data_IF_359900046106
#
_entry.id   IF_359900046106
#
_cell.length_a   1.000
_cell.length_b   1.000
_cell.length_c   1.000
_cell.angle_alpha   90.00
_cell.angle_beta   90.00
_cell.angle_gamma   90.00
#
_symmetry.space_group_name_H-M   'P 1'
#
loop_
_entity.id
_entity.type
_entity.pdbx_description
1 polymer ?
#
# COMPACT_ATOMS: atom_id res chain seq x y z
N UNK A 1 -17.47 0.38 2.53
CA UNK A 1 -17.71 1.18 1.71
C UNK A 1 -16.57 2.02 1.11
N UNK A 2 -17.03 1.72 -0.32
CA UNK A 2 -16.27 1.66 -1.60
C UNK A 2 -15.32 2.87 -1.52
N UNK A 3 -14.11 2.92 -1.99
CA UNK A 3 -13.17 3.92 -1.99
C UNK A 3 -13.19 4.35 -3.60
N UNK A 4 -12.74 5.19 -4.01
CA UNK A 4 -13.32 5.76 -5.03
C UNK A 4 -11.99 5.57 -5.72
N UNK A 5 -12.03 5.88 -7.45
CA UNK A 5 -10.41 5.30 -7.87
C UNK A 5 -9.10 5.50 -7.35
N UNK A 6 -9.29 6.56 -6.61
CA UNK A 6 -8.00 7.51 -6.47
C UNK A 6 -7.29 6.71 -5.45
N UNK A 7 -8.84 6.10 -4.08
CA UNK A 7 -8.58 5.61 -2.91
C UNK A 7 -7.50 3.85 -3.89
N UNK A 8 -8.35 3.35 -4.70
CA UNK A 8 -8.02 1.88 -4.88
C UNK A 8 -6.58 2.21 -5.54
N UNK A 9 -6.07 3.03 -6.26
CA UNK A 9 -4.76 3.55 -6.78
C UNK A 9 -3.83 3.32 -6.26
N UNK A 10 -4.00 4.47 -4.68
CA UNK A 10 -3.26 4.55 -3.57
C UNK A 10 -3.17 3.08 -3.29
N UNK A 11 -3.90 2.32 -2.32
CA UNK A 11 -4.04 1.15 -2.13
C UNK A 11 -2.66 -0.23 -2.69
N UNK A 12 -3.03 -0.01 -4.48
CA UNK A 12 -2.13 -0.68 -5.00
C UNK A 12 -0.64 -0.11 -5.56
N UNK A 13 -0.79 1.30 -5.59
CA UNK A 13 0.70 1.96 -6.37
C UNK A 13 2.07 0.82 -5.67
N UNK A 14 2.04 0.29 -4.63
CA UNK A 14 3.47 -0.15 -4.14
C UNK A 14 3.19 -1.58 -4.93
N UNK A 15 1.91 -2.17 -5.13
CA UNK A 15 2.17 -3.26 -6.02
C UNK A 15 1.99 -3.53 -7.10
N UNK A 16 2.06 -2.34 -7.80
CA UNK A 16 2.23 -2.08 -9.11
C UNK A 16 3.42 -1.88 -9.34
N UNK A 17 4.15 -0.78 -8.53
CA UNK A 17 5.60 -0.80 -8.54
C UNK A 17 6.66 -1.92 -8.55
N UNK A 18 5.99 -2.68 -7.42
CA UNK A 18 6.97 -4.11 -7.35
C UNK A 18 7.23 -5.07 -8.17
N UNK A 19 5.62 -4.84 -8.91
CA UNK A 19 5.25 -6.27 -9.63
C UNK A 19 5.93 -5.66 -11.05
N UNK A 20 5.90 -4.24 -11.38
CA UNK A 20 6.95 -3.75 -12.58
C UNK A 20 8.23 -4.08 -12.81
N UNK A 21 8.92 -4.04 -11.70
CA UNK A 21 10.24 -4.16 -11.51
C UNK A 21 10.54 -5.61 -11.21
N UNK A 22 10.05 -6.34 -10.26
CA UNK A 22 10.47 -8.06 -10.13
C UNK A 22 9.52 -9.01 -11.62
N UNK A 23 8.84 -8.86 -11.25
CA UNK A 23 7.75 -9.93 -12.72
C UNK A 23 8.36 -9.04 -13.87
N UNK A 24 7.96 -7.74 -14.39
CA UNK A 24 7.93 -7.46 -15.65
C UNK A 24 9.10 -7.23 -16.17
N UNK A 25 10.11 -6.88 -15.26
CA UNK A 25 11.59 -6.27 -15.35
C UNK A 25 12.90 -6.99 -14.84
N UNK A 26 11.94 -7.78 -14.29
CA UNK A 26 12.71 -9.50 -13.88
C UNK A 26 14.21 -8.70 -13.18
N UNK A 27 13.86 -8.21 -12.35
CA UNK A 27 14.98 -7.14 -11.58
C UNK A 27 15.91 -6.71 -12.22
N UNK A 28 16.33 -6.20 -13.62
CA UNK A 28 17.10 -6.31 -14.79
C UNK A 28 17.22 -4.52 -14.85
N UNK A 29 16.08 -3.89 -14.17
CA UNK A 29 16.48 -2.57 -13.79
C UNK A 29 15.89 -2.34 -12.07
N UNK A 30 16.52 -1.73 -11.64
CA UNK A 30 16.38 -1.48 -10.15
C UNK A 30 15.84 0.00 -10.50
N UNK A 31 14.36 -0.03 -9.48
CA UNK A 31 13.57 0.85 -9.72
C UNK A 31 13.75 1.60 -8.29
N UNK A 32 15.14 3.18 -8.52
CA UNK A 32 15.29 3.89 -7.19
C UNK A 32 15.00 5.22 -7.24
N UNK A 33 14.12 5.36 -8.22
CA UNK A 33 13.30 7.06 -8.77
C UNK A 33 14.94 7.95 -8.88
N UNK A 34 15.73 7.17 -9.76
CA UNK A 34 16.79 8.07 -10.14
C UNK A 34 16.16 8.46 -11.12
N UNK A 35 17.20 9.63 -12.26
CA UNK A 35 17.25 9.85 -13.37
C UNK A 35 17.74 8.56 -14.17
N UNK A 36 18.84 8.39 -13.76
CA UNK A 36 19.00 6.33 -14.16
C UNK A 36 18.01 5.53 -14.80
N UNK A 37 17.17 4.82 -13.74
CA UNK A 37 16.17 3.88 -13.65
C UNK A 37 15.09 4.40 -14.10
N UNK A 38 14.81 5.85 -14.87
CA UNK A 38 13.97 6.43 -15.13
C UNK A 38 14.10 5.98 -17.39
N UNK A 39 15.64 6.61 -17.28
CA UNK A 39 16.39 6.22 -18.84
C UNK A 39 15.86 4.67 -19.26
N UNK A 40 16.37 3.83 -18.06
CA UNK A 40 16.28 1.93 -18.16
C UNK A 40 14.56 2.10 -18.32
N UNK A 41 13.78 2.64 -17.66
CA UNK A 41 12.68 2.22 -17.32
C UNK A 41 11.89 2.90 -18.86
N UNK A 42 12.64 3.88 -19.70
CA UNK A 42 11.68 3.90 -20.55
C UNK A 42 11.77 3.02 -21.87
N UNK A 43 13.45 2.67 -21.47
CA UNK A 43 13.94 1.69 -22.70
C UNK A 43 13.00 0.24 -22.81
N UNK A 44 13.08 0.35 -21.52
CA UNK A 44 12.30 -1.18 -21.38
C UNK A 44 10.75 -1.10 -21.74
N UNK A 45 10.49 -0.43 -21.48
CA UNK A 45 8.58 0.48 -21.84
C UNK A 45 8.64 0.54 -23.28
N UNK A 46 9.50 0.74 -23.92
CA UNK A 46 9.61 0.99 -25.97
C UNK A 46 9.74 -0.23 -26.60
N UNK A 47 10.60 -1.04 -25.55
CA UNK A 47 10.69 -2.40 -25.80
C UNK A 47 10.07 -3.27 -25.85
N UNK A 48 8.84 -3.19 -25.25
CA UNK A 48 7.88 -3.71 -24.48
C UNK A 48 6.30 -3.72 -25.63
N UNK A 49 6.18 -2.68 -25.79
CA UNK A 49 5.51 -1.72 -26.19
C UNK A 49 5.48 -0.50 -27.16
N UNK A 50 5.76 -1.13 -28.70
CA UNK A 50 6.00 -0.95 -29.55
C UNK A 50 4.96 0.38 -30.17
N UNK A 51 3.83 0.42 -29.77
CA UNK A 51 3.03 1.76 -30.35
C UNK A 51 2.56 1.97 -29.29
N UNK A 52 2.31 3.47 -28.86
CA UNK A 52 1.62 4.07 -27.55
C UNK A 52 0.36 3.87 -27.61
N UNK A 53 -0.24 3.41 -28.28
CA UNK A 53 -1.82 2.62 -28.10
C UNK A 53 -1.50 1.40 -27.36
N UNK A 54 -0.85 0.22 -27.89
CA UNK A 54 -0.34 -0.89 -27.39
C UNK A 54 -0.71 -0.58 -25.35
N UNK A 55 0.09 0.26 -24.80
CA UNK A 55 -0.06 1.00 -23.55
C UNK A 55 -1.22 0.99 -22.93
N UNK A 56 -2.80 0.93 -23.78
CA UNK A 56 -3.93 1.37 -23.37
C UNK A 56 -4.83 0.06 -23.64
N UNK A 57 -4.18 -1.67 -23.85
CA UNK A 57 -4.70 -2.63 -24.42
C UNK A 57 -4.60 -3.30 -22.89
N UNK A 58 -5.84 -4.27 -22.75
CA UNK A 58 -6.21 -4.96 -21.50
C UNK A 58 -5.01 -5.75 -21.78
N UNK A 59 -4.62 -6.01 -22.40
CA UNK A 59 -3.03 -7.49 -21.84
C UNK A 59 -1.81 -6.50 -21.31
N UNK A 60 -1.71 -5.27 -21.76
CA UNK A 60 -0.53 -4.58 -21.13
C UNK A 60 -0.88 -3.98 -20.03
N UNK A 61 -2.20 -3.81 -19.21
CA UNK A 61 -2.58 -3.06 -18.46
C UNK A 61 -1.43 -2.83 -16.70
N UNK A 62 -1.31 -4.29 -16.19
CA UNK A 62 -0.62 -4.19 -15.55
C UNK A 62 0.70 -3.65 -15.35
N UNK A 63 1.33 -3.82 -16.28
CA UNK A 63 2.73 -3.29 -16.89
C UNK A 63 2.32 -1.68 -16.79
N UNK A 64 1.66 -1.09 -17.67
CA UNK A 64 1.23 0.13 -18.10
C UNK A 64 0.87 0.65 -16.30
N UNK A 65 0.32 0.41 -15.72
CA UNK A 65 -0.59 1.06 -14.28
C UNK A 65 1.05 1.03 -13.13
N UNK A 66 2.08 -0.24 -13.30
CA UNK A 66 3.08 0.27 -12.32
C UNK A 66 4.31 1.11 -13.18
N UNK A 67 4.13 1.09 -14.38
CA UNK A 67 4.92 2.17 -14.81
C UNK A 67 4.34 3.82 -14.49
N UNK A 68 3.55 4.10 -14.54
CA UNK A 68 2.90 5.06 -14.58
C UNK A 68 2.56 5.33 -13.51
N UNK A 69 2.33 4.12 -11.95
CA UNK A 69 2.71 4.84 -10.77
C UNK A 69 4.30 4.99 -10.32
N UNK A 70 5.20 4.26 -11.00
CA UNK A 70 6.51 4.84 -10.63
C UNK A 70 7.00 6.19 -11.04
N UNK A 71 6.29 6.57 -12.40
CA UNK A 71 6.58 7.59 -12.76
C UNK A 71 6.36 9.15 -12.23
N UNK A 72 4.60 8.90 -11.57
CA UNK A 72 3.93 9.64 -10.92
C UNK A 72 4.82 9.87 -9.40
N UNK A 73 5.04 8.94 -8.69
CA UNK A 73 6.30 8.57 -7.71
C UNK A 73 7.91 9.15 -8.04
N UNK A 74 8.16 9.21 -8.75
CA UNK A 74 9.63 9.86 -8.79
C UNK A 74 9.52 11.27 -8.88
N UNK A 75 8.50 11.62 -9.70
CA UNK A 75 7.88 12.95 -10.14
C UNK A 75 7.75 13.75 -8.53
N UNK A 76 6.63 12.74 -7.29
CA UNK A 76 6.22 13.40 -6.58
C UNK A 76 7.33 13.46 -5.56
N UNK A 77 8.73 12.57 -5.76
CA UNK A 77 9.41 12.93 -5.00
C UNK A 77 10.07 14.55 -4.92
N UNK A 78 10.24 14.77 -6.23
CA UNK A 78 11.46 15.76 -5.77
C UNK A 78 10.25 17.43 -6.71
N UNK A 79 8.92 16.76 -6.87
CA UNK A 79 8.01 18.23 -7.20
C UNK A 79 7.11 18.56 -5.51
N UNK A 80 7.14 17.32 -4.65
CA UNK A 80 6.16 17.18 -3.63
C UNK A 80 4.81 16.90 -4.11
N UNK A 81 3.80 17.46 -3.77
CA UNK A 81 2.16 16.97 -4.17
C UNK A 81 1.96 16.13 -3.75
N UNK A 82 0.54 15.87 -4.70
CA UNK A 82 -0.08 14.10 -4.07
C UNK A 82 -0.90 13.98 -5.37
N UNK A 83 -1.25 12.34 -5.68
CA UNK A 83 -2.23 11.88 -6.71
C UNK A 83 -3.51 12.45 -6.11
N UNK A 84 -4.25 12.80 -7.69
CA UNK A 84 -5.69 12.96 -7.77
C UNK A 84 -6.16 12.09 -9.21
N UNK A 85 -7.17 12.13 -9.34
CA UNK A 85 -8.15 11.63 -10.17
C UNK A 85 -8.75 12.07 -11.27
N UNK A 86 -8.51 12.32 -12.43
CA UNK A 86 -9.46 13.18 -13.29
C UNK A 86 -10.09 12.41 -14.78
N UNK A 87 -10.93 12.70 -15.14
CA UNK A 87 -11.99 12.18 -15.92
C UNK A 87 -11.12 12.27 -17.25
N UNK A 88 -10.84 13.67 -17.56
CA UNK A 88 -10.38 14.76 -18.95
C UNK A 88 -9.01 15.08 -18.54
N UNK A 89 -8.21 15.09 -19.89
CA UNK A 89 -6.53 15.39 -19.09
C UNK A 89 -6.32 16.70 -19.25
N UNK A 90 -5.28 16.73 -18.34
CA UNK A 90 -5.30 18.44 -18.30
C UNK A 90 -4.81 19.53 -19.29
N UNK A 91 -5.51 20.81 -20.05
CA UNK A 91 -4.75 21.45 -20.62
C UNK A 91 -3.73 21.24 -21.14
N UNK A 92 -2.89 21.56 -22.55
CA UNK A 92 -1.66 21.50 -22.94
C UNK A 92 -1.02 19.83 -22.88
N UNK A 93 -1.90 18.75 -22.65
CA UNK A 93 -1.48 17.53 -22.50
C UNK A 93 -2.06 16.95 -23.65
N UNK A 94 -2.00 17.11 -24.99
CA UNK A 94 -2.69 17.11 -26.37
C UNK A 94 -2.04 15.73 -26.65
N UNK A 95 -2.60 14.81 -26.67
CA UNK A 95 -2.45 13.73 -27.94
C UNK A 95 -2.63 13.66 -29.27
N UNK A 96 -1.96 13.77 -30.27
CA UNK A 96 -2.16 14.31 -31.31
C UNK A 96 -3.21 13.95 -32.41
N UNK A 97 -3.83 12.27 -32.42
CA UNK A 97 -3.61 11.11 -32.47
C UNK A 97 -5.51 10.94 -32.17
N UNK A 98 -6.22 10.95 -33.04
CA UNK A 98 -7.64 11.41 -32.71
C UNK A 98 -7.99 9.63 -32.11
N UNK A 99 -7.43 8.28 -32.72
CA UNK A 99 -7.29 7.05 -32.23
C UNK A 99 -6.88 7.24 -30.87
N UNK A 100 -5.96 7.06 -30.44
CA UNK A 100 -5.64 7.13 -29.16
C UNK A 100 -6.13 8.14 -28.26
N UNK A 101 -6.73 9.62 -28.36
CA UNK A 101 -7.70 9.97 -27.80
C UNK A 101 -9.01 9.43 -27.23
N UNK A 102 -9.65 9.18 -27.98
CA UNK A 102 -10.73 8.03 -27.82
C UNK A 102 -10.54 7.15 -26.89
N UNK A 103 -9.53 6.07 -27.18
CA UNK A 103 -8.69 5.15 -26.76
C UNK A 103 -8.75 5.44 -24.82
N UNK A 104 -8.19 6.69 -24.83
CA UNK A 104 -8.19 7.53 -23.32
C UNK A 104 -9.03 7.84 -22.37
N UNK A 105 -9.92 8.66 -23.64
CA UNK A 105 -11.70 8.75 -22.83
C UNK A 105 -12.16 7.48 -22.21
N UNK A 106 -12.34 6.43 -23.23
CA UNK A 106 -12.66 5.35 -22.84
C UNK A 106 -12.03 4.45 -22.11
N UNK A 107 -10.35 4.36 -21.35
CA UNK A 107 -9.67 3.51 -20.61
C UNK A 107 -10.09 3.09 -19.11
N UNK A 108 -10.10 2.10 -18.99
CA UNK A 108 -10.55 1.72 -17.59
C UNK A 108 -9.62 1.08 -17.13
N UNK A 109 -8.80 1.10 -15.80
CA UNK A 109 -7.78 0.46 -15.17
C UNK A 109 -8.25 -1.02 -14.38
N UNK A 110 -7.73 -2.09 -15.12
CA UNK A 110 -8.14 -3.23 -15.18
C UNK A 110 -7.15 -3.52 -14.96
N UNK A 111 -6.66 -4.46 -13.69
CA UNK A 111 -5.16 -5.19 -13.13
C UNK A 111 -5.29 -6.45 -12.72
N UNK A 112 -6.23 -6.88 -11.55
CA UNK A 112 -6.59 -7.87 -10.65
C UNK A 112 -8.20 -8.76 -10.60
N UNK A 113 -8.67 -7.77 -11.44
CA UNK A 113 -10.57 -8.37 -11.58
C UNK A 113 -11.18 -8.40 -9.78
N UNK A 114 -10.01 -7.71 -8.51
CA UNK A 114 -10.97 -7.79 -7.35
C UNK A 114 -10.52 -6.43 -6.88
N UNK A 115 -11.99 -5.32 -7.18
CA UNK A 115 -11.85 -3.81 -6.55
C UNK A 115 -11.75 -2.71 -7.78
N UNK A 116 -11.42 -3.42 -8.41
CA UNK A 116 -11.15 -2.42 -9.77
C UNK A 116 -12.40 -1.42 -10.00
N UNK A 117 -11.85 0.02 -9.79
CA UNK A 117 -12.89 0.89 -10.00
C UNK A 117 -13.46 1.03 -11.63
N UNK A 118 -15.11 0.65 -11.48
CA UNK A 118 -15.49 1.16 -12.62
C UNK A 118 -15.66 2.56 -13.35
N UNK A 119 -14.85 3.05 -13.23
CA UNK A 119 -14.50 4.66 -13.83
C UNK A 119 -13.74 5.24 -14.71
N UNK A 120 -14.15 5.76 -15.81
CA UNK A 120 -12.93 6.67 -16.26
C UNK A 120 -12.05 7.24 -15.84
N UNK A 121 -11.16 7.48 -16.70
CA UNK A 121 -10.18 8.36 -16.26
C UNK A 121 -8.71 7.79 -15.78
N UNK A 122 -7.72 8.84 -15.68
CA UNK A 122 -6.30 8.10 -15.14
C UNK A 122 -5.59 9.23 -13.91
N UNK A 123 -4.73 8.66 -13.14
CA UNK A 123 -4.36 9.22 -12.10
C UNK A 123 -3.37 10.37 -12.73
N UNK A 124 -3.24 11.66 -12.41
CA UNK A 124 -1.98 12.32 -12.04
C UNK A 124 -1.43 12.97 -10.97
N UNK A 125 -0.53 13.47 -11.14
CA UNK A 125 0.47 14.12 -10.29
C UNK A 125 -0.22 15.72 -9.93
N UNK A 126 -0.40 16.22 -8.85
CA UNK A 126 -0.49 17.56 -8.62
C UNK A 126 0.87 18.05 -7.52
N UNK A 127 2.04 18.76 -8.11
CA UNK A 127 2.99 19.39 -7.70
C UNK A 127 2.64 20.02 -6.10
N UNK A 128 3.84 20.02 -5.00
CA UNK A 128 3.82 21.11 -4.39
C UNK A 128 2.67 22.71 -4.71
N UNK A 129 1.63 23.23 -4.58
CA UNK A 129 0.80 24.54 -5.02
C UNK A 129 1.71 25.69 -4.81
N UNK A 130 3.01 25.53 -4.13
CA UNK A 130 3.66 26.79 -4.10
C UNK A 130 4.39 26.38 -4.95
N UNK A 131 5.37 25.46 -6.05
CA UNK A 131 6.48 25.08 -6.76
C UNK A 131 6.23 26.20 -7.89
N UNK A 132 5.15 26.56 -8.56
CA UNK A 132 4.08 26.78 -9.43
C UNK A 132 4.33 25.98 -10.91
N UNK A 133 4.85 24.65 -10.38
CA UNK A 133 4.29 23.25 -11.69
C UNK A 133 2.87 22.92 -11.64
N UNK A 134 2.34 22.76 -12.91
CA UNK A 134 1.32 22.57 -13.40
C UNK A 134 1.32 20.60 -13.19
N UNK A 135 -0.43 20.44 -12.82
CA UNK A 135 -0.25 18.87 -12.66
C UNK A 135 0.05 18.59 -14.54
N UNK A 136 0.60 17.03 -13.82
CA UNK A 136 0.86 16.42 -15.15
C UNK A 136 0.02 15.14 -14.72
N UNK A 137 -0.22 14.27 -15.93
CA UNK A 137 -0.61 12.66 -16.47
C UNK A 137 0.50 11.91 -16.27
N UNK A 138 0.79 10.97 -15.75
CA UNK A 138 1.73 9.94 -15.89
C UNK A 138 1.47 9.49 -17.11
N UNK A 139 0.13 8.95 -17.03
CA UNK A 139 -0.05 7.98 -18.35
C UNK A 139 0.07 9.10 -19.61
N UNK A 140 -0.04 10.53 -19.93
CA UNK A 140 0.15 10.86 -21.37
C UNK A 140 1.90 10.95 -21.24
N UNK A 141 2.76 11.53 -20.13
CA UNK A 141 3.91 11.26 -20.54
C UNK A 141 4.69 9.93 -21.08
N UNK A 142 3.90 9.07 -20.48
CA UNK A 142 4.23 7.56 -20.70
C UNK A 142 3.65 7.53 -22.49
N UNK A 143 2.53 7.59 -22.66
CA UNK A 143 2.25 8.27 -23.97
C UNK A 143 3.68 8.64 -25.13
N UNK A 144 3.53 10.03 -24.81
CA UNK A 144 4.66 10.99 -25.41
C UNK A 144 5.99 10.11 -24.78
N UNK A 145 7.08 9.46 -24.71
CA UNK A 145 8.10 8.77 -24.40
C UNK A 145 7.81 7.32 -25.20
N UNK A 146 6.64 6.60 -25.23
CA UNK A 146 6.67 6.25 -26.79
C UNK A 146 6.97 6.46 -27.96
N UNK A 147 6.22 7.71 -28.03
CA UNK A 147 5.90 8.30 -29.42
C UNK A 147 7.17 9.19 -29.72
N UNK A 148 7.90 9.44 -28.86
CA UNK A 148 9.25 10.09 -29.18
C UNK A 148 10.88 9.60 -28.77
N UNK A 149 11.35 9.19 -30.04
CA UNK A 149 12.61 8.43 -30.02
C UNK A 149 13.84 8.86 -29.19
N UNK A 150 13.37 10.51 -28.72
CA UNK A 150 15.02 11.28 -28.42
C UNK A 150 14.91 10.99 -26.77
N UNK A 151 13.75 10.38 -25.74
CA UNK A 151 14.08 10.43 -24.39
C UNK A 151 13.36 11.35 -24.03
N UNK A 152 12.48 11.40 -23.12
CA UNK A 152 11.12 12.16 -22.44
C UNK A 152 11.22 12.47 -20.96
N UNK A 153 11.47 10.89 -20.45
CA UNK A 153 10.90 11.32 -19.26
C UNK A 153 12.32 11.71 -18.01
N UNK A 154 13.35 11.61 -18.69
CA UNK A 154 14.81 11.99 -17.80
C UNK A 154 14.85 13.65 -18.24
N UNK A 155 14.14 14.13 -19.08
CA UNK A 155 14.06 15.45 -19.69
C UNK A 155 13.16 16.53 -18.90
N UNK A 156 12.06 16.01 -18.33
CA UNK A 156 10.75 16.03 -17.73
C UNK A 156 11.14 16.04 -16.02
N UNK A 157 11.32 14.94 -15.66
CA UNK A 157 11.93 14.75 -14.24
C UNK A 157 12.96 16.10 -14.03
N UNK A 158 14.22 16.10 -15.25
CA UNK A 158 15.33 17.53 -14.80
C UNK A 158 14.85 18.76 -14.58
N UNK A 159 13.35 18.96 -14.99
CA UNK A 159 12.79 20.08 -15.43
C UNK A 159 11.52 20.61 -14.17
N UNK A 160 11.51 19.64 -13.84
CA UNK A 160 10.46 19.45 -12.21
C UNK A 160 11.40 19.68 -11.26
N UNK A 161 12.83 18.85 -11.13
CA UNK A 161 13.78 19.01 -10.20
C UNK A 161 14.19 20.30 -9.99
N UNK A 162 14.78 21.16 -11.85
CA UNK A 162 15.20 22.36 -11.36
C UNK A 162 14.27 23.55 -11.08
N UNK A 163 12.43 23.12 -11.34
CA UNK A 163 12.11 24.23 -10.54
C UNK A 163 11.91 23.93 -9.67
N UNK A 164 12.00 23.26 -8.35
CA UNK A 164 11.36 23.27 -7.36
C UNK A 164 13.01 23.78 -6.83
N UNK A 165 14.35 23.22 -7.26
CA UNK A 165 15.07 23.88 -6.57
C UNK A 165 15.93 25.20 -6.76
N UNK A 166 15.41 25.81 -8.00
CA UNK A 166 15.14 27.25 -8.60
C UNK A 166 14.04 27.93 -6.98
N UNK A 167 13.33 27.65 -7.00
CA UNK A 167 12.01 28.16 -5.62
C UNK A 167 12.54 28.02 -4.32
N UNK A 168 13.30 26.58 -4.23
CA UNK A 168 13.77 27.05 -2.62
C UNK A 168 15.01 27.43 -2.35
N UNK A 169 15.72 27.87 -3.71
CA UNK A 169 16.78 28.67 -3.37
C UNK A 169 16.12 30.31 -3.29
N UNK A 170 15.03 30.61 -3.69
CA UNK A 170 14.23 31.73 -3.62
C UNK A 170 13.78 32.04 -2.57
N UNK A 171 13.26 31.00 -1.50
CA UNK A 171 12.77 30.83 -0.15
C UNK A 171 13.32 30.09 0.35
N UNK A 172 14.11 30.72 1.92
CA UNK A 172 14.81 29.70 2.24
C UNK A 172 14.37 29.19 3.67
N UNK A 173 14.05 27.92 3.44
CA UNK A 173 12.74 26.97 4.83
C UNK A 173 12.06 26.58 4.53
N UNK A 174 11.65 26.54 2.95
CA UNK A 174 10.77 25.62 2.19
C UNK A 174 11.48 24.35 1.60
N UNK A 175 10.65 23.66 1.70
CA UNK A 175 10.79 22.06 0.97
C UNK A 175 9.76 21.59 0.28
N UNK A 176 9.58 21.26 -1.16
CA UNK A 176 8.28 20.75 -1.67
C UNK A 176 7.72 19.78 -0.20
N UNK A 177 6.49 19.58 -0.01
CA UNK A 177 5.92 18.46 0.78
C UNK A 177 4.92 17.14 -0.23
N UNK A 178 5.34 16.10 0.21
CA UNK A 178 4.90 14.84 -0.32
C UNK A 178 3.71 14.45 0.27
N UNK A 179 2.95 14.36 -0.42
CA UNK A 179 1.18 13.09 0.45
C UNK A 179 2.21 11.55 0.42
N UNK A 180 1.90 11.28 1.47
CA UNK A 180 2.68 9.91 1.80
C UNK A 180 1.68 9.11 1.00
N UNK A 181 2.46 7.86 0.04
CA UNK A 181 1.88 7.01 -0.57
C UNK A 181 2.38 5.43 0.17
N UNK A 182 1.79 4.18 0.02
CA UNK A 182 2.25 2.97 -0.20
C UNK A 182 3.81 2.39 -0.68
N UNK A 183 4.19 3.34 -2.13
CA UNK A 183 5.13 3.38 -2.53
C UNK A 183 6.56 3.97 -1.52
N UNK A 184 5.89 4.79 -0.54
CA UNK A 184 6.98 5.22 0.50
C UNK A 184 7.43 3.77 1.15
N UNK A 185 7.18 3.02 0.96
CA UNK A 185 7.21 1.42 2.30
C UNK A 185 6.45 2.05 3.08
N UNK A 186 5.86 2.40 3.69
CA UNK A 186 4.50 3.20 4.43
C UNK A 186 3.57 2.48 4.31
N UNK A 187 2.34 2.05 5.09
CA UNK A 187 1.45 1.71 5.18
C UNK A 187 0.42 3.24 5.53
N UNK A 188 -1.45 2.95 4.65
CA UNK A 188 -1.93 3.92 4.98
C UNK A 188 -2.77 3.90 5.95
N UNK A 189 -2.31 4.66 7.29
CA UNK A 189 -3.52 4.27 8.20
C UNK A 189 -4.71 4.48 8.42
N UNK A 190 -5.59 3.69 8.38
CA UNK A 190 -6.70 3.64 8.06
C UNK A 190 -7.67 4.58 8.78
N UNK A 191 -8.62 5.07 7.87
CA UNK A 191 -9.67 6.43 9.07
C UNK A 191 -9.95 5.77 10.06
N UNK A 192 -10.47 6.65 11.44
CA UNK A 192 -11.04 5.94 12.77
C UNK A 192 -11.96 5.35 12.38
N UNK A 193 -12.64 4.51 12.91
CA UNK A 193 -13.37 3.48 12.98
C UNK A 193 -13.97 2.77 14.09
N UNK A 194 -15.52 3.10 14.23
CA UNK A 194 -16.17 2.75 15.02
C UNK A 194 -16.23 1.06 15.90
N UNK A 195 -16.41 0.34 14.60
CA UNK A 195 -15.80 -0.98 14.64
C UNK A 195 -14.70 -1.20 15.73
N UNK A 196 -13.62 -0.36 15.67
CA UNK A 196 -12.32 -0.40 16.18
C UNK A 196 -12.70 -0.23 17.42
N UNK A 197 -12.61 0.53 17.77
CA UNK A 197 -13.78 1.85 18.81
C UNK A 197 -13.91 0.66 20.21
N UNK A 198 -15.64 0.35 19.20
CA UNK A 198 -16.27 -0.43 20.52
C UNK A 198 -15.72 -1.72 20.52
N UNK A 199 -14.74 -2.27 19.27
CA UNK A 199 -14.14 -3.38 19.93
C UNK A 199 -13.33 -3.47 20.81
N UNK A 200 -12.38 -2.15 20.90
CA UNK A 200 -11.31 -2.35 21.83
C UNK A 200 -11.59 -1.85 23.59
N UNK A 201 -12.85 -0.88 23.25
CA UNK A 201 -13.71 -0.90 24.83
C UNK A 201 -14.34 -2.11 24.80
N UNK A 202 -14.79 -3.24 23.87
CA UNK A 202 -15.30 -4.08 24.83
C UNK A 202 -14.45 -5.10 25.54
N UNK A 203 -13.34 -5.21 24.88
CA UNK A 203 -11.83 -5.85 25.56
C UNK A 203 -11.55 -5.61 26.32
N UNK A 204 -11.35 -4.32 26.69
CA UNK A 204 -10.96 -3.74 27.44
C UNK A 204 -11.44 -3.57 29.02
N UNK A 205 -13.35 -3.96 28.51
CA UNK A 205 -14.02 -3.76 29.71
C UNK A 205 -14.20 -5.74 30.55
N UNK A 206 -13.92 -6.34 28.92
CA UNK A 206 -13.92 -7.88 29.31
C UNK A 206 -12.84 -8.40 29.87
N UNK A 207 -11.36 -8.24 29.51
CA UNK A 207 -10.38 -8.57 29.42
C UNK A 207 -10.11 -9.47 31.04
N UNK A 208 -10.32 -8.86 31.81
CA UNK A 208 -10.15 -9.56 33.68
C UNK A 208 -10.88 -11.02 33.53
N UNK A 209 -11.94 -11.27 32.95
CA UNK A 209 -12.84 -12.30 33.03
C UNK A 209 -12.57 -12.76 32.37
N UNK A 210 -11.92 -12.98 30.61
CA UNK A 210 -11.45 -13.90 30.01
C UNK A 210 -9.76 -14.34 30.74
N UNK A 211 -9.47 -13.12 31.15
CA UNK A 211 -7.92 -13.56 31.87
C UNK A 211 -8.59 -15.05 32.97
N UNK A 212 -9.24 -14.67 33.41
CA UNK A 212 -9.73 -15.06 34.86
C UNK A 212 -10.16 -16.68 34.43
N UNK A 213 -10.71 -16.69 33.44
CA UNK A 213 -10.90 -18.72 32.93
C UNK A 213 -10.08 -19.06 32.22
N UNK A 214 -8.81 -18.32 31.77
CA UNK A 214 -7.56 -18.82 31.06
C UNK A 214 -6.64 -19.02 31.57
N UNK A 215 -6.54 -19.11 33.29
CA UNK A 215 -5.41 -19.48 33.77
C UNK A 215 -4.97 -18.19 34.58
N UNK A 216 -5.13 -17.32 34.62
CA UNK A 216 -5.18 -16.16 34.92
C UNK A 216 -3.52 -15.59 34.85
N UNK A 217 -3.18 -14.19 35.70
CA UNK A 217 -1.68 -13.66 35.74
C UNK A 217 -0.95 -13.36 34.21
N UNK A 218 -1.88 -12.82 33.61
CA UNK A 218 -1.53 -12.28 31.81
C UNK A 218 -0.85 -11.10 32.27
N UNK A 219 0.72 -11.07 32.16
CA UNK A 219 1.26 -9.83 32.86
C UNK A 219 1.48 -8.84 31.22
N UNK A 220 1.82 -9.28 30.40
CA UNK A 220 2.07 -9.10 29.08
C UNK A 220 3.39 -8.60 29.02
N UNK A 221 3.98 -9.57 29.34
CA UNK A 221 5.58 -10.55 29.46
C UNK A 221 5.63 -10.87 28.23
N UNK A 222 7.03 -10.65 27.21
CA UNK A 222 7.42 -11.04 26.24
C UNK A 222 6.97 -12.97 26.50
N UNK A 223 7.29 -13.23 27.40
CA UNK A 223 7.56 -14.48 27.88
C UNK A 223 6.08 -15.38 28.14
N UNK A 224 5.13 -14.68 28.43
CA UNK A 224 4.02 -14.72 28.58
C UNK A 224 3.28 -15.73 26.35
N UNK A 225 4.08 -15.09 26.01
CA UNK A 225 3.74 -14.90 24.59
C UNK A 225 3.74 -16.85 24.46
N UNK A 226 4.50 -17.61 24.78
CA UNK A 226 4.69 -18.98 24.86
C UNK A 226 3.43 -19.54 25.64
N UNK A 227 3.14 -19.14 26.66
CA UNK A 227 1.79 -19.30 27.52
C UNK A 227 0.69 -19.80 26.56
N UNK A 228 0.52 -18.51 25.88
CA UNK A 228 -0.15 -17.92 25.07
C UNK A 228 -0.42 -18.81 24.09
N UNK A 229 1.01 -18.95 23.40
CA UNK A 229 0.28 -20.16 22.21
C UNK A 229 0.22 -21.73 22.50
N UNK A 230 0.45 -22.02 23.69
CA UNK A 230 0.52 -23.66 24.22
C UNK A 230 -1.15 -22.89 24.24
N UNK A 231 -1.64 -22.11 25.30
CA UNK A 231 -3.44 -22.27 25.49
C UNK A 231 -4.16 -22.24 24.22
N UNK A 232 -3.52 -21.41 23.09
CA UNK A 232 -4.33 -21.29 21.51
C UNK A 232 -4.41 -23.12 21.30
N UNK A 233 -3.05 -23.37 20.90
CA UNK A 233 -2.84 -25.02 20.51
C UNK A 233 -3.47 -26.14 21.07
N UNK A 234 -4.40 -25.68 22.71
CA UNK A 234 -4.63 -26.77 23.06
C UNK A 234 -6.34 -26.78 23.09
N UNK A 235 -6.99 -25.27 22.85
CA UNK A 235 -8.04 -24.62 22.71
C UNK A 235 -8.54 -24.91 21.27
N UNK A 236 -8.10 -24.35 20.40
CA UNK A 236 -7.96 -24.25 18.88
C UNK A 236 -6.94 -25.21 18.40
N UNK A 237 -6.91 -26.50 18.22
CA UNK A 237 -5.95 -27.48 17.82
C UNK A 237 -5.94 -27.07 16.05
N UNK A 238 -6.52 -26.77 15.16
CA UNK A 238 -6.39 -26.09 14.08
C UNK A 238 -6.91 -24.84 14.01
N UNK A 239 -6.29 -24.33 12.85
CA UNK A 239 -6.82 -22.94 11.49
C UNK A 239 -8.80 -23.48 11.60
N UNK A 240 -9.06 -24.32 11.80
CA UNK A 240 -10.42 -24.54 11.22
C UNK A 240 -11.01 -24.10 12.61
N UNK A 241 -10.68 -24.87 13.71
CA UNK A 241 -10.77 -24.29 15.11
C UNK A 241 -10.88 -23.15 15.37
N UNK A 242 -9.78 -22.59 15.08
CA UNK A 242 -9.10 -20.94 15.44
C UNK A 242 -10.66 -19.92 14.60
N UNK A 243 -10.58 -20.51 13.25
CA UNK A 243 -11.86 -19.86 12.66
C UNK A 243 -13.17 -20.08 13.09
N UNK A 244 -13.50 -20.81 14.04
CA UNK A 244 -14.77 -21.25 14.06
C UNK A 244 -15.78 -20.39 15.37
N UNK A 245 -16.85 -20.05 14.92
CA UNK A 245 -17.50 -19.16 15.87
C UNK A 245 -17.85 -19.11 17.19
N UNK A 246 -18.00 -20.48 17.58
CA UNK A 246 -18.10 -21.18 19.13
C UNK A 246 -16.96 -20.99 19.91
N UNK A 247 -15.44 -20.56 18.97
CA UNK A 247 -14.28 -20.16 19.97
C UNK A 247 -14.18 -18.77 19.78
N UNK A 248 -15.09 -18.19 19.37
CA UNK A 248 -14.92 -16.17 19.13
C UNK A 248 -14.35 -15.72 20.23
N UNK A 249 -14.80 -15.67 21.57
CA UNK A 249 -14.84 -15.11 23.08
C UNK A 249 -13.42 -15.55 23.18
N UNK A 250 -12.95 -16.71 22.88
CA UNK A 250 -11.84 -17.13 23.42
C UNK A 250 -10.55 -16.63 22.65
N UNK A 251 -10.95 -16.22 21.06
CA UNK A 251 -9.53 -16.34 19.83
C UNK A 251 -9.58 -14.42 20.23
N UNK A 252 -10.93 -13.80 19.97
CA UNK A 252 -10.83 -12.07 20.60
C UNK A 252 -10.23 -11.84 21.37
N UNK A 253 -9.86 -12.30 22.73
CA UNK A 253 -9.05 -12.17 23.90
C UNK A 253 -7.49 -12.71 23.75
N UNK A 254 -7.30 -13.62 23.06
CA UNK A 254 -6.14 -14.16 22.41
C UNK A 254 -5.51 -12.95 21.79
N UNK A 255 -6.20 -13.09 20.75
CA UNK A 255 -5.34 -11.52 19.67
C UNK A 255 -5.56 -10.21 20.32
N UNK A 256 -6.41 -9.96 21.25
CA UNK A 256 -6.28 -8.96 21.73
C UNK A 256 -5.49 -8.64 22.94
N UNK A 257 -4.76 -10.00 23.53
CA UNK A 257 -3.51 -9.86 24.39
C UNK A 257 -2.76 -9.91 23.78
N UNK A 258 -1.86 -10.89 22.59
CA UNK A 258 -0.93 -10.75 21.51
C UNK A 258 -1.14 -9.36 21.28
N UNK A 259 -1.82 -8.79 20.69
CA UNK A 259 -1.87 -7.43 20.16
C UNK A 259 -1.11 -6.57 21.08
N UNK A 260 -1.86 -6.56 22.60
CA UNK A 260 -1.15 -5.64 23.38
C UNK A 260 0.00 -5.99 24.06
N UNK A 261 0.73 -7.23 23.92
CA UNK A 261 1.94 -6.93 24.08
C UNK A 261 2.95 -7.00 23.24
N UNK A 262 2.41 -6.68 21.86
CA UNK A 262 2.78 -5.99 20.26
C UNK A 262 2.95 -4.72 20.31
N UNK A 263 1.75 -4.22 21.17
CA UNK A 263 2.03 -2.87 20.89
C UNK A 263 3.02 -2.07 22.15
N UNK A 264 2.64 -3.16 23.44
CA UNK A 264 4.09 -2.20 24.37
C UNK A 264 5.81 -2.90 23.86
N UNK A 265 6.12 -3.83 23.03
CA UNK A 265 7.12 -4.07 22.95
C UNK A 265 7.77 -2.88 21.75
N UNK A 266 6.80 -2.11 20.82
CA UNK A 266 7.08 -1.28 19.67
C UNK A 266 6.01 -0.24 19.39
N UNK A 267 6.71 0.71 19.33
CA UNK A 267 5.77 1.94 19.31
C UNK A 267 4.71 1.92 17.59
N UNK A 268 3.20 1.35 18.35
CA UNK A 268 2.25 1.23 17.18
C UNK A 268 0.58 1.73 18.11
N UNK A 269 0.06 1.39 17.40
CA UNK A 269 -1.11 1.73 17.33
C UNK A 269 -2.22 0.49 16.55
N UNK A 270 -3.19 0.07 17.15
CA UNK A 270 -4.70 -0.97 16.63
C UNK A 270 -5.01 -0.04 15.23
N UNK A 271 -5.19 -0.88 14.54
CA UNK A 271 -5.99 -0.28 13.33
C UNK A 271 -7.04 -1.72 12.71
N UNK A 272 -7.87 -0.84 11.97
CA UNK A 272 -9.03 -1.66 11.25
C UNK A 272 -9.00 -2.08 9.93
N UNK A 273 -8.50 -3.04 9.34
CA UNK A 273 -8.54 -3.03 8.30
C UNK A 273 -9.30 -4.14 7.19
N UNK A 274 -10.19 -3.82 6.53
CA UNK A 274 -11.34 -4.89 6.15
C UNK A 274 -10.79 -5.94 4.88
N UNK A 275 -9.78 -6.41 5.07
CA UNK A 275 -9.02 -7.42 4.44
C UNK A 275 -9.33 -8.40 4.83
N UNK A 276 -10.27 -9.40 4.17
CA UNK A 276 -11.03 -10.41 4.09
C UNK A 276 -10.86 -11.79 3.27
N UNK A 277 -9.30 -12.10 3.29
CA UNK A 277 -9.59 -13.27 3.32
C UNK A 277 -10.96 -14.35 3.29
N UNK A 278 -10.99 -15.02 2.14
CA UNK A 278 -12.45 -15.74 1.94
C UNK A 278 -12.56 -16.57 3.60
N UNK A 279 -13.56 -16.94 4.20
CA UNK A 279 -13.32 -17.61 5.51
C UNK A 279 -12.53 -17.11 7.19
N UNK A 280 -11.86 -15.80 6.83
CA UNK A 280 -11.38 -15.61 8.15
C UNK A 280 -12.59 -14.61 8.62
N UNK A 281 -12.67 -14.65 10.16
CA UNK A 281 -13.52 -13.85 11.14
C UNK A 281 -12.96 -12.82 11.21
N UNK A 282 -14.22 -11.87 11.19
CA UNK A 282 -14.02 -10.12 11.99
C UNK A 282 -12.58 -10.00 12.96
N UNK A 283 -12.17 -10.93 13.80
CA UNK A 283 -10.82 -10.52 14.71
C UNK A 283 -10.18 -10.32 13.55
N UNK A 284 -9.87 -10.53 12.37
CA UNK A 284 -8.43 -10.84 11.32
C UNK A 284 -8.09 -9.46 10.98
N UNK A 285 -9.50 -8.73 11.13
CA UNK A 285 -9.39 -7.00 10.60
C UNK A 285 -8.46 -6.53 11.83
N UNK A 286 -8.86 -7.09 13.31
CA UNK A 286 -7.77 -5.75 14.31
C UNK A 286 -6.26 -6.02 14.00
N UNK A 287 -5.75 -5.26 13.37
CA UNK A 287 -4.13 -5.25 13.31
C UNK A 287 -3.38 -4.31 14.37
N UNK A 288 -2.13 -4.64 14.14
CA UNK A 288 -1.18 -3.31 14.73
C UNK A 288 -0.44 -2.63 14.01
N UNK A 289 -0.32 -1.46 13.47
CA UNK A 289 0.37 -0.90 12.88
C UNK A 289 1.76 0.18 13.77
N UNK A 290 2.38 -0.06 12.60
CA UNK A 290 3.73 1.24 13.49
C UNK A 290 3.52 2.16 13.31
N UNK A 291 4.14 3.38 14.32
CA UNK A 291 3.02 4.57 14.57
C UNK A 291 4.24 5.54 13.32
N UNK A 292 5.36 5.14 13.01
CA UNK A 292 6.01 5.40 11.66
C UNK A 292 5.43 4.94 10.54
N UNK A 293 4.76 4.14 10.51
CA UNK A 293 3.57 3.89 9.31
C UNK A 293 4.43 2.47 8.51
N UNK A 294 5.84 1.92 9.16
CA UNK A 294 6.61 1.66 8.07
C UNK A 294 6.22 -0.43 7.88
N UNK A 295 5.01 -0.34 9.18
CA UNK A 295 4.86 -1.57 8.91
C UNK A 295 3.51 -2.46 9.67
N UNK A 296 2.54 -3.24 9.58
CA UNK A 296 1.85 -3.54 10.44
C UNK A 296 1.66 -5.32 10.27
N UNK A 297 0.87 -5.29 11.22
CA UNK A 297 0.93 -7.12 11.70
C UNK A 297 -0.47 -7.85 12.26
N UNK A 298 -0.94 -8.96 12.25
CA UNK A 298 -2.03 -9.19 12.83
C UNK A 298 -2.06 -10.49 13.54
N UNK A 299 -2.21 -10.14 14.98
CA UNK A 299 -2.13 -10.79 15.96
C UNK A 299 -2.96 -12.18 15.34
N UNK A 300 -4.24 -12.18 14.64
CA UNK A 300 -4.94 -13.65 14.21
C UNK A 300 -4.26 -13.97 13.43
N UNK A 301 -4.00 -13.75 12.30
CA UNK A 301 -2.95 -14.18 11.07
C UNK A 301 -1.52 -14.96 12.17
N UNK A 302 -0.63 -14.12 13.32
CA UNK A 302 0.56 -14.97 13.84
C UNK A 302 -0.38 -16.30 14.48
N UNK A 303 -1.12 -16.36 15.24
CA UNK A 303 -1.62 -17.60 15.70
C UNK A 303 -2.45 -18.38 14.99
N UNK A 304 -2.70 -18.17 13.53
CA UNK A 304 -3.16 -19.14 12.27
C UNK A 304 -1.79 -19.64 12.06
N UNK A 305 -0.59 -18.74 11.47
CA UNK A 305 0.12 -19.58 10.89
C UNK A 305 1.07 -20.04 11.96
N UNK A 306 0.94 -20.03 13.26
CA UNK A 306 1.61 -20.68 14.04
C UNK A 306 0.86 -22.06 14.15
N UNK A 307 -0.51 -22.03 13.89
CA UNK A 307 -1.11 -23.39 14.15
C UNK A 307 -1.08 -24.08 12.52
N UNK A 308 -0.73 -23.56 11.19
CA UNK A 308 -1.15 -24.21 10.21
C UNK A 308 0.19 -24.48 9.74
N UNK A 309 1.74 -24.27 10.34
CA UNK A 309 2.87 -24.71 10.68
C UNK A 309 3.11 -25.68 11.75
N UNK A 310 2.22 -25.76 12.61
CA UNK A 310 2.73 -26.69 14.09
C UNK A 310 4.03 -25.96 14.56
N UNK A 311 4.26 -25.10 14.95
CA UNK A 311 5.45 -24.13 15.47
C UNK A 311 4.77 -23.48 16.35
N UNK A 312 5.03 -23.46 17.57
CA UNK A 312 4.60 -22.92 19.11
C UNK A 312 5.32 -21.70 19.12
N UNK A 313 7.04 -21.31 19.23
CA UNK A 313 7.82 -20.57 19.09
C UNK A 313 7.41 -19.73 18.32
N UNK A 314 6.93 -19.48 16.84
CA UNK A 314 7.01 -18.41 15.60
C UNK A 314 6.28 -17.11 16.53
N UNK A 315 5.63 -17.19 17.21
CA UNK A 315 5.03 -16.09 17.71
C UNK A 315 6.02 -15.19 18.83
N UNK A 316 6.76 -15.94 19.19
CA UNK A 316 7.64 -15.13 20.16
C UNK A 316 8.86 -15.00 19.16
N UNK A 317 9.50 -15.72 18.52
CA UNK A 317 10.50 -15.25 17.45
C UNK A 317 10.06 -13.86 16.81
N UNK A 318 8.82 -14.10 16.28
CA UNK A 318 8.35 -12.78 15.47
C UNK A 318 8.13 -11.42 16.50
N UNK A 319 7.65 -11.47 18.10
CA UNK A 319 7.73 -10.31 18.39
C UNK A 319 9.32 -10.08 19.04
N UNK A 320 10.28 -10.87 19.10
CA UNK A 320 11.74 -10.69 18.65
C UNK A 320 12.19 -9.50 18.13
N UNK A 321 11.43 -10.01 16.39
CA UNK A 321 12.13 -9.10 15.54
C UNK A 321 10.83 -8.06 15.33
N UNK A 322 9.85 -7.81 16.05
CA UNK A 322 9.08 -6.88 15.75
C UNK A 322 9.39 -5.82 16.94
N UNK A 323 9.70 -5.78 18.22
CA UNK A 323 10.45 -5.20 19.57
C UNK A 323 12.08 -4.56 19.15
N UNK A 324 12.92 -5.10 18.14
CA UNK A 324 13.97 -5.44 17.91
C UNK A 324 14.45 -4.21 16.92
#
# INVERSE_FOLDING_TARGET
MEGGPLDWWLDRINLLIDMTGDVDLGGAVVLDYSEASLSALETAARHRLADPAEALDDEHQSFTAGVVAYLGEALMRVGGGRWDWVAEPPEGVAVGDSGLRRRLSEHRWRIDSAGEPDATGFPIVRPDSESGLEALSPTHLLLQALADESGVLVPVYGRWKQVVQDYAEAHPGWSPVKERTLADGLFNAPPPSTVLDDWLAHQEQHFADWAARNGGNWDYSPDSINRLTELVSRKTPTVAALRDPANGEFVEGACYYLGEILRRGCPSRWVYREFRDEGDPITANFQLQLNDDAGFTGPFHLLSFMLERGDLGRPRAYYDEWAG
#
